data_IF_550987349891
#
_entry.id   IF_550987349891
#
_cell.length_a   1.000
_cell.length_b   1.000
_cell.length_c   1.000
_cell.angle_alpha   90.00
_cell.angle_beta   90.00
_cell.angle_gamma   90.00
#
_symmetry.space_group_name_H-M   'P 1'
#
loop_
_entity.id
_entity.type
_entity.pdbx_description
1 polymer ?
#
# COMPACT_ATOMS: atom_id res chain seq x y z
N UNK A 1 -6.58 -12.32 -19.74
CA UNK A 1 -5.70 -11.58 -19.54
C UNK A 1 -5.70 -10.06 -19.16
N UNK A 2 -6.10 -8.89 -18.63
CA UNK A 2 -6.48 -7.71 -18.01
C UNK A 2 -5.82 -7.05 -19.49
N UNK A 3 -6.27 -5.61 -20.31
CA UNK A 3 -5.68 -4.84 -20.61
C UNK A 3 -4.92 -3.83 -19.79
N UNK A 4 -3.52 -4.67 -19.42
CA UNK A 4 -3.01 -3.47 -18.46
C UNK A 4 -2.64 -1.90 -19.16
N UNK A 5 -2.26 -1.94 -20.51
CA UNK A 5 -2.10 -0.89 -20.90
C UNK A 5 -2.71 0.19 -20.83
N UNK A 6 -4.37 -0.46 -21.47
CA UNK A 6 -5.70 0.13 -21.25
C UNK A 6 -5.54 0.75 -19.66
N UNK A 7 -5.80 -0.05 -18.48
CA UNK A 7 -5.70 0.47 -17.28
C UNK A 7 -4.31 1.77 -17.20
N UNK A 8 -3.33 1.35 -17.64
CA UNK A 8 -2.25 2.77 -17.22
C UNK A 8 -3.04 3.55 -18.30
N UNK A 9 -3.14 4.28 -19.05
CA UNK A 9 -3.83 4.81 -19.79
C UNK A 9 -4.86 5.73 -18.83
N UNK A 10 -6.01 5.27 -18.58
CA UNK A 10 -7.08 5.17 -17.97
C UNK A 10 -6.65 5.96 -16.46
N UNK A 11 -5.60 5.20 -15.86
CA UNK A 11 -5.11 6.09 -14.60
C UNK A 11 -3.88 7.45 -14.91
N UNK A 12 -3.35 7.41 -15.97
CA UNK A 12 -2.93 8.94 -16.23
C UNK A 12 -3.82 10.04 -16.72
N UNK A 13 -4.33 9.26 -17.70
CA UNK A 13 -5.93 10.48 -18.04
C UNK A 13 -6.53 11.04 -16.21
N UNK A 14 -6.49 9.62 -15.69
CA UNK A 14 -7.91 10.63 -14.43
C UNK A 14 -6.90 11.10 -13.16
N UNK A 15 -5.96 11.18 -13.03
CA UNK A 15 -4.57 11.54 -12.42
C UNK A 15 -4.21 13.31 -12.85
N UNK A 16 -4.23 13.29 -14.48
CA UNK A 16 -4.04 14.92 -14.94
C UNK A 16 -5.31 15.69 -14.83
N UNK A 17 -6.71 14.79 -14.86
CA UNK A 17 -7.93 15.44 -14.65
C UNK A 17 -7.89 16.05 -13.02
N UNK A 18 -7.61 14.87 -12.04
CA UNK A 18 -7.38 15.29 -10.72
C UNK A 18 -6.67 16.34 -10.15
N UNK A 19 -5.73 16.24 -11.26
CA UNK A 19 -4.79 17.61 -10.83
C UNK A 19 -5.15 18.88 -11.72
N UNK A 20 -5.90 18.94 -12.28
CA UNK A 20 -6.20 20.08 -13.10
C UNK A 20 -7.47 21.02 -12.29
N UNK A 21 -8.63 19.56 -11.50
CA UNK A 21 -9.10 20.36 -10.72
C UNK A 21 -9.30 20.78 -9.29
N UNK A 22 -7.71 20.26 -9.16
CA UNK A 22 -6.89 20.36 -7.88
C UNK A 22 -7.77 19.48 -6.53
N UNK A 23 -8.18 18.14 -7.01
CA UNK A 23 -9.40 17.20 -6.52
C UNK A 23 -7.56 16.63 -5.33
N UNK A 24 -7.32 16.88 -4.62
CA UNK A 24 -5.76 16.35 -4.15
C UNK A 24 -6.11 14.56 -3.54
N UNK A 25 -7.70 14.91 -3.22
CA UNK A 25 -8.11 13.20 -2.87
C UNK A 25 -7.42 12.58 -3.70
N UNK A 26 -8.16 12.72 -5.28
CA UNK A 26 -7.98 11.86 -6.33
C UNK A 26 -6.75 11.46 -6.96
N UNK A 27 -5.93 12.60 -6.81
CA UNK A 27 -4.69 12.79 -7.54
C UNK A 27 -4.38 11.58 -6.77
N UNK A 28 -4.52 11.30 -5.24
CA UNK A 28 -3.74 10.53 -4.04
C UNK A 28 -3.81 9.47 -4.35
N UNK A 29 -5.41 8.83 -4.76
CA UNK A 29 -5.87 7.66 -4.66
C UNK A 29 -5.53 7.12 -5.91
N UNK A 30 -5.34 7.59 -7.40
CA UNK A 30 -4.93 7.26 -8.33
C UNK A 30 -3.45 7.32 -8.99
N UNK A 31 -2.80 7.98 -8.05
CA UNK A 31 -1.16 7.75 -7.91
C UNK A 31 -0.83 6.48 -7.08
N UNK A 32 -1.40 6.27 -6.30
CA UNK A 32 -1.04 5.02 -5.55
C UNK A 32 -1.97 3.73 -6.45
N UNK A 33 -3.14 3.50 -7.23
CA UNK A 33 -3.24 2.80 -7.61
C UNK A 33 -1.95 2.72 -9.11
N UNK A 34 -1.68 3.85 -9.62
CA UNK A 34 -1.08 3.13 -10.53
C UNK A 34 0.53 2.85 -10.53
N UNK A 35 0.81 3.59 -8.94
CA UNK A 35 2.08 2.50 -8.70
C UNK A 35 1.78 1.00 -8.10
N UNK A 36 0.93 0.43 -7.83
CA UNK A 36 0.70 -0.54 -7.67
C UNK A 36 0.80 -1.10 -8.76
N UNK A 37 0.11 -0.99 -9.83
CA UNK A 37 0.46 -1.35 -11.29
C UNK A 37 1.66 -1.66 -11.63
N UNK A 38 2.67 -0.51 -11.49
CA UNK A 38 4.09 -0.29 -11.76
C UNK A 38 5.03 -1.02 -11.26
N UNK A 39 4.56 -1.37 -10.19
CA UNK A 39 5.67 -1.98 -8.97
C UNK A 39 6.01 -3.29 -9.01
N UNK A 40 5.52 -4.27 -10.08
CA UNK A 40 6.34 -5.50 -10.69
C UNK A 40 6.79 -5.46 -11.78
N UNK A 41 7.33 -4.04 -12.57
CA UNK A 41 7.63 -3.42 -13.37
C UNK A 41 8.86 -2.86 -13.63
N UNK A 42 8.56 -1.82 -12.98
CA UNK A 42 9.52 -0.87 -12.20
C UNK A 42 9.45 -0.52 -11.08
N UNK A 43 9.77 -0.98 -9.77
CA UNK A 43 9.68 -0.74 -8.63
C UNK A 43 10.30 1.06 -8.11
N UNK A 44 10.84 1.46 -9.06
CA UNK A 44 11.33 3.15 -8.53
C UNK A 44 10.63 3.90 -9.02
N UNK A 45 10.06 3.54 -9.92
CA UNK A 45 8.96 4.32 -10.89
C UNK A 45 8.05 4.14 -10.00
N UNK A 46 7.54 3.07 -9.47
CA UNK A 46 6.35 3.12 -8.18
C UNK A 46 6.75 3.68 -7.36
N UNK A 47 7.61 3.71 -6.67
CA UNK A 47 8.17 4.47 -5.38
C UNK A 47 8.00 6.11 -5.74
N UNK A 48 8.04 6.30 -6.80
CA UNK A 48 7.95 8.08 -7.39
C UNK A 48 6.59 8.38 -7.38
N UNK A 49 6.23 7.39 -8.07
CA UNK A 49 4.66 7.82 -7.92
C UNK A 49 3.63 7.93 -6.49
N UNK A 50 4.34 6.96 -5.63
CA UNK A 50 4.07 6.90 -3.97
C UNK A 50 4.29 7.95 -3.74
N UNK A 51 5.40 8.66 -3.50
CA UNK A 51 5.67 10.11 -3.14
C UNK A 51 5.04 11.08 -3.69
N UNK A 52 4.57 11.07 -4.46
CA UNK A 52 3.85 11.93 -5.29
C UNK A 52 2.50 11.95 -4.45
N UNK A 53 1.82 10.76 -4.42
CA UNK A 53 0.71 10.38 -3.80
C UNK A 53 0.26 10.53 -2.45
N UNK A 54 1.71 10.54 -1.55
CA UNK A 54 1.60 11.37 -0.38
C UNK A 54 1.68 12.35 -0.25
N UNK A 55 2.38 13.29 -0.95
CA UNK A 55 2.27 14.63 -1.36
C UNK A 55 1.17 15.65 -0.94
N UNK A 56 0.01 14.86 -1.86
CA UNK A 56 -1.35 15.05 -2.00
C UNK A 56 -1.86 14.40 -0.96
N UNK A 57 -1.74 13.80 -0.61
CA UNK A 57 -2.73 13.19 0.72
C UNK A 57 -2.51 13.72 2.06
N UNK A 58 -1.14 14.05 2.11
CA UNK A 58 -0.63 15.21 3.32
C UNK A 58 -1.30 16.63 2.59
N UNK A 59 -0.87 16.80 1.93
CA UNK A 59 -1.82 18.38 1.86
C UNK A 59 -3.72 18.68 2.08
N UNK A 60 -4.20 17.46 1.60
CA UNK A 60 -5.53 17.31 1.45
C UNK A 60 -5.67 16.51 3.29
N UNK A 61 -4.87 16.19 4.36
CA UNK A 61 -4.92 15.72 5.75
C UNK A 61 -5.88 14.32 5.08
N UNK A 62 -5.64 13.89 4.31
CA UNK A 62 -6.47 12.21 3.80
C UNK A 62 -5.79 11.02 4.63
N UNK A 63 -5.72 11.15 6.00
CA UNK A 63 -4.91 10.03 6.63
C UNK A 63 -5.41 8.68 6.55
N UNK A 64 -6.92 8.13 5.90
CA UNK A 64 -6.81 6.87 4.86
C UNK A 64 -6.03 6.43 4.32
N UNK A 65 -6.56 7.24 3.03
CA UNK A 65 -5.37 7.18 2.27
C UNK A 65 -3.55 7.09 2.14
N UNK A 66 -3.21 8.09 3.43
CA UNK A 66 -1.92 8.36 3.50
C UNK A 66 -1.50 6.10 4.05
N UNK A 67 -2.96 5.28 4.86
CA UNK A 67 -2.52 4.23 5.61
C UNK A 67 -2.71 3.61 4.19
N UNK A 68 -3.08 3.38 3.19
CA UNK A 68 -2.55 2.94 1.37
C UNK A 68 -1.49 3.10 0.74
N UNK A 69 -0.73 4.40 1.00
CA UNK A 69 -0.01 4.51 0.46
C UNK A 69 1.25 4.13 0.98
N UNK A 70 1.30 3.85 2.46
CA UNK A 70 2.27 3.20 3.24
C UNK A 70 2.13 1.69 3.02
N UNK A 71 1.11 0.68 2.99
CA UNK A 71 1.05 -0.75 2.40
C UNK A 71 1.33 -0.64 1.45
N UNK A 72 1.54 0.22 -0.11
CA UNK A 72 1.63 0.21 -1.31
C UNK A 72 3.01 0.73 -1.43
N UNK A 73 3.90 1.26 -0.41
CA UNK A 73 5.13 1.34 -0.43
C UNK A 73 6.30 0.16 -0.43
N UNK A 74 5.72 -0.80 1.43
CA UNK A 74 6.09 -1.26 2.22
C UNK A 74 6.25 -2.56 0.84
N UNK A 75 5.01 -2.64 0.01
CA UNK A 75 5.02 -4.28 -0.92
C UNK A 75 5.96 -3.79 -1.85
N UNK A 76 6.11 -2.59 -2.30
CA UNK A 76 6.97 -2.11 -3.42
C UNK A 76 8.30 -2.46 -3.03
N UNK A 77 8.19 -2.11 -1.82
CA UNK A 77 9.96 -2.15 -1.74
C UNK A 77 10.18 -3.50 -1.40
N UNK A 78 9.39 -4.55 -1.22
CA UNK A 78 9.32 -6.03 -0.84
C UNK A 78 10.09 -6.88 -2.01
N UNK A 79 9.83 -5.82 -3.16
CA UNK A 79 9.51 -6.38 -4.57
C UNK A 79 11.44 -5.30 -4.82
N UNK A 80 12.08 -5.09 -4.50
CA UNK A 80 13.19 -4.35 -4.75
C UNK A 80 14.62 -4.92 -4.34
N UNK A 81 15.40 -5.26 -5.47
CA UNK A 81 16.71 -5.07 -4.00
C UNK A 81 17.57 -3.72 -4.13
N UNK A 82 17.08 -3.19 -3.56
CA UNK A 82 17.39 -1.67 -3.42
C UNK A 82 18.69 -1.83 -2.69
N UNK A 83 19.55 -0.40 -2.71
CA UNK A 83 20.92 -0.63 -2.16
C UNK A 83 20.59 -0.11 -0.49
N UNK A 84 19.12 0.50 -0.21
CA UNK A 84 18.40 0.77 0.96
C UNK A 84 17.17 0.20 0.76
N UNK A 85 17.65 -1.50 1.49
CA UNK A 85 16.12 -2.38 1.58
C UNK A 85 15.67 -1.85 2.88
N UNK A 86 14.29 -1.75 3.14
CA UNK A 86 13.31 -1.59 4.13
C UNK A 86 14.05 -2.38 5.40
N UNK A 87 14.36 -1.69 6.33
CA UNK A 87 14.28 -2.91 6.92
C UNK A 87 13.06 -3.46 7.85
N UNK A 88 13.25 -4.93 8.45
CA UNK A 88 11.98 -5.52 8.68
C UNK A 88 11.18 -5.21 10.06
N UNK A 89 12.16 -4.67 10.85
CA UNK A 89 11.44 -3.55 11.51
C UNK A 89 10.94 -2.71 11.45
N UNK A 90 11.29 -2.07 10.85
CA UNK A 90 10.59 -0.84 10.05
C UNK A 90 9.62 -0.95 9.13
N UNK A 91 9.32 -1.94 8.40
CA UNK A 91 8.25 -2.34 8.30
C UNK A 91 7.30 -2.83 8.68
N UNK A 92 7.44 -3.55 10.11
CA UNK A 92 6.56 -4.27 11.43
C UNK A 92 6.23 -3.24 11.54
N UNK A 93 7.26 -1.95 12.35
CA UNK A 93 6.39 -0.81 12.68
C UNK A 93 5.34 -0.22 11.93
N UNK A 94 5.61 0.03 10.55
CA UNK A 94 4.62 1.12 9.75
C UNK A 94 2.95 0.27 9.91
N UNK A 95 3.70 -0.97 9.89
CA UNK A 95 2.44 -2.28 9.41
C UNK A 95 1.50 -1.91 10.81
N UNK A 96 2.07 -2.07 11.57
CA UNK A 96 1.49 -1.81 13.26
C UNK A 96 0.81 -0.91 13.63
N UNK A 97 0.99 0.37 13.34
CA UNK A 97 0.30 2.10 13.10
C UNK A 97 -0.64 1.47 12.28
N UNK A 98 -0.32 1.14 10.70
CA UNK A 98 -1.65 0.60 9.86
C UNK A 98 -2.84 0.08 10.09
N UNK A 99 -2.46 -1.07 10.99
CA UNK A 99 -3.35 -1.67 11.75
C UNK A 99 -4.31 -1.01 13.39
N UNK A 100 -3.45 -0.64 13.83
CA UNK A 100 -4.26 0.57 14.73
C UNK A 100 -4.85 0.76 14.16
N UNK A 101 -4.89 2.04 13.37
CA UNK A 101 -5.27 3.32 12.65
C UNK A 101 -7.00 2.12 12.39
N UNK A 102 -6.36 1.29 11.57
CA UNK A 102 -7.78 0.12 10.81
C UNK A 102 -8.69 -0.11 11.87
N UNK A 103 -8.07 -0.24 12.60
CA UNK A 103 -9.04 -1.31 14.51
C UNK A 103 -9.58 -0.13 14.95
N UNK A 104 -9.22 1.43 15.14
CA UNK A 104 -9.72 2.58 15.77
C UNK A 104 -10.80 2.93 14.93
N UNK A 105 -10.86 2.77 13.09
CA UNK A 105 -11.68 3.52 12.57
C UNK A 105 -12.28 2.66 11.47
N UNK A 106 -12.28 1.57 12.41
CA UNK A 106 -13.28 0.55 11.92
C UNK A 106 -13.14 0.37 10.28
N UNK A 107 -11.53 -0.30 9.57
CA UNK A 107 -11.39 0.25 8.20
C UNK A 107 -10.90 -1.60 8.01
N UNK A 108 -11.83 -2.97 8.36
CA UNK A 108 -11.34 -3.85 8.06
C UNK A 108 -10.31 -4.38 6.48
N UNK A 109 -11.16 -4.01 5.42
CA UNK A 109 -10.17 -3.98 4.70
C UNK A 109 -8.54 -3.72 4.72
N UNK A 110 -8.33 -2.26 5.41
CA UNK A 110 -6.87 -1.91 5.49
C UNK A 110 -6.03 -3.15 6.77
N UNK A 111 -7.22 -3.48 7.27
CA UNK A 111 -6.20 -4.00 8.39
C UNK A 111 -5.94 -5.52 7.81
N UNK A 112 -6.80 -6.38 7.03
CA UNK A 112 -6.37 -7.30 6.25
C UNK A 112 -5.45 -7.31 5.49
N UNK A 113 -5.06 -6.14 4.58
CA UNK A 113 -4.10 -5.82 4.16
C UNK A 113 -2.79 -5.56 4.53
N UNK A 114 -3.02 -4.92 5.43
CA UNK A 114 -1.85 -4.95 6.30
C UNK A 114 -1.39 -6.41 6.89
N UNK A 115 -2.07 -7.34 7.51
CA UNK A 115 -2.05 -8.44 8.53
C UNK A 115 -0.88 -9.50 7.15
N UNK A 116 -1.84 -8.93 6.08
CA UNK A 116 -1.04 -10.19 4.99
C UNK A 116 0.22 -9.87 4.68
N UNK A 117 0.34 -8.24 4.38
CA UNK A 117 1.98 -7.52 4.44
C UNK A 117 2.81 -8.37 5.85
N UNK A 118 1.86 -8.08 6.82
CA UNK A 118 3.05 -8.77 8.26
C UNK A 118 3.75 -10.28 8.04
N UNK A 119 2.40 -11.02 7.46
CA UNK A 119 2.70 -12.49 7.14
C UNK A 119 4.05 -12.42 6.19
N UNK A 120 3.73 -11.52 5.12
CA UNK A 120 5.04 -11.75 4.40
C UNK A 120 6.51 -11.44 4.59
N UNK A 121 6.61 -9.83 5.75
CA UNK A 121 7.50 -9.96 6.05
C UNK A 121 8.32 -10.84 6.92
N UNK A 122 7.51 -11.96 7.74
CA UNK A 122 7.70 -12.51 8.72
C UNK A 122 8.25 -13.46 7.70
N UNK A 123 7.44 -14.16 6.87
CA UNK A 123 7.93 -15.98 5.84
C UNK A 123 9.58 -15.12 4.98
N UNK A 124 9.35 -13.77 4.66
CA UNK A 124 11.04 -13.71 4.08
C UNK A 124 11.89 -13.28 4.76
N UNK A 125 11.51 -13.41 6.51
CA UNK A 125 12.60 -13.66 7.31
C UNK A 125 13.02 -14.55 8.25
N UNK A 126 12.19 -16.06 7.71
CA UNK A 126 12.23 -17.16 7.73
C UNK A 126 11.45 -17.52 8.94
N UNK A 127 10.37 -16.70 9.88
CA UNK A 127 9.82 -16.81 10.94
C UNK A 127 8.02 -17.52 10.34
N UNK A 128 8.17 -18.75 9.62
CA UNK A 128 6.93 -19.41 9.06
C UNK A 128 5.85 -19.41 10.01
N UNK A 129 6.16 -20.26 10.58
CA UNK A 129 5.26 -20.11 12.08
C UNK A 129 4.40 -19.41 12.73
N UNK A 130 4.97 -17.91 13.09
CA UNK A 130 4.24 -16.77 12.99
C UNK A 130 3.69 -15.85 11.95
N UNK A 131 4.03 -16.38 10.83
CA UNK A 131 3.45 -15.76 9.69
C UNK A 131 2.28 -17.05 9.72
N UNK A 132 2.02 -18.21 9.22
CA UNK A 132 1.12 -19.02 9.20
C UNK A 132 0.02 -18.54 10.33
N UNK A 133 0.20 -18.32 11.62
CA UNK A 133 -0.70 -18.05 12.78
C UNK A 133 -1.54 -16.66 12.60
N UNK A 134 -0.46 -15.88 11.73
CA UNK A 134 -1.62 -14.61 11.20
C UNK A 134 -2.43 -14.68 10.21
N UNK A 135 -2.04 -14.89 9.56
CA UNK A 135 -3.01 -15.83 7.84
C UNK A 135 -4.18 -16.54 8.26
N UNK A 136 -4.23 -17.46 9.32
CA UNK A 136 -5.16 -17.87 10.04
C UNK A 136 -6.22 -17.30 10.48
N UNK A 137 -5.55 -16.08 11.30
CA UNK A 137 -6.34 -15.45 12.19
C UNK A 137 -7.12 -14.21 11.50
N UNK A 138 -7.15 -14.21 10.22
CA UNK A 138 -7.76 -13.57 8.92
C UNK A 138 -9.08 -13.71 8.76
N UNK A 139 -9.29 -15.30 9.02
CA UNK A 139 -10.72 -16.29 8.44
C UNK A 139 -11.00 -16.25 9.99
N UNK A 140 -10.63 -16.64 11.40
CA UNK A 140 -10.60 -16.74 12.35
C UNK A 140 -12.34 -15.81 13.16
N UNK A 141 -12.12 -14.29 12.98
CA UNK A 141 -12.38 -13.55 13.95
C UNK A 141 -13.56 -12.63 13.50
N UNK A 142 -14.54 -13.22 12.25
CA UNK A 142 -15.63 -12.14 12.50
C UNK A 142 -16.74 -12.82 13.03
N UNK A 143 -17.65 -11.89 13.76
CA UNK A 143 -18.84 -12.03 14.83
C UNK A 143 -19.78 -12.22 13.64
N UNK A 144 -20.46 -13.50 13.72
CA UNK A 144 -22.04 -13.36 13.05
C UNK A 144 -23.12 -12.31 12.90
#
# INVERSE_FOLDING_TARGET
>A
MGNIGKAERQYDEAIDWSRQDDDVRAAAVFLNHRARLEAAKDPEKALLLLREARQFADTGGHEDVRRHIVLSEIRTRMLTATETPLSAEDAMQRLREVEDYAEIMGAPSLACEALHLRARVLLNNGEASTAGKLLIRLDGDRPA
#
